data_IF_225723480867
#
_entry.id   IF_225723480867
#
_cell.length_a   1.000
_cell.length_b   1.000
_cell.length_c   1.000
_cell.angle_alpha   90.00
_cell.angle_beta   90.00
_cell.angle_gamma   90.00
#
_symmetry.space_group_name_H-M   'P 1'
#
loop_
_entity.id
_entity.type
_entity.pdbx_description
1 polymer ?
#
# COMPACT_ATOMS: atom_id res chain seq x y z
N UNK A 1 -2.32 -22.38 43.16
CA UNK A 1 -2.25 -20.93 42.12
C UNK A 1 -1.97 -22.02 41.07
N UNK A 2 -3.07 -21.61 40.25
CA UNK A 2 -3.43 -22.28 38.82
C UNK A 2 -3.28 -21.61 37.97
N UNK A 3 -1.59 -21.40 37.08
CA UNK A 3 -1.29 -20.30 36.29
C UNK A 3 -2.03 -20.64 34.39
N UNK A 4 -2.55 -19.83 34.05
CA UNK A 4 -3.65 -19.77 32.59
C UNK A 4 -2.68 -19.33 31.82
N UNK A 5 -1.67 -20.29 31.15
CA UNK A 5 -0.72 -20.29 29.50
C UNK A 5 -2.31 -19.68 28.24
N UNK A 6 -2.16 -18.68 28.21
CA UNK A 6 -2.98 -18.03 27.41
C UNK A 6 -1.79 -18.32 25.56
N UNK A 7 -2.52 -18.94 24.80
CA UNK A 7 -1.80 -19.60 23.71
C UNK A 7 -2.27 -18.10 22.47
N UNK A 8 -0.78 -17.70 22.21
CA UNK A 8 -1.13 -16.56 20.92
C UNK A 8 -2.03 -17.01 19.30
N UNK A 9 -3.38 -16.46 19.62
CA UNK A 9 -3.86 -16.97 18.19
C UNK A 9 -3.45 -16.12 17.07
N UNK A 10 -2.33 -16.98 15.95
CA UNK A 10 -1.57 -16.78 15.05
C UNK A 10 -3.49 -16.46 13.98
N UNK A 11 -3.33 -15.08 13.63
CA UNK A 11 -4.06 -14.81 12.76
C UNK A 11 -3.95 -15.41 10.98
N UNK A 12 -4.70 -15.91 10.46
CA UNK A 12 -3.99 -16.76 9.38
C UNK A 12 -4.26 -15.70 8.31
N UNK A 13 -3.17 -15.58 7.69
CA UNK A 13 -2.93 -14.18 6.71
C UNK A 13 -3.65 -15.21 5.58
N UNK A 14 -4.74 -14.98 5.38
CA UNK A 14 -5.39 -15.18 3.88
C UNK A 14 -4.57 -15.57 2.25
N UNK A 15 -4.19 -15.93 1.82
CA UNK A 15 -3.75 -16.16 0.48
C UNK A 15 -4.78 -15.15 -0.34
N UNK A 16 -4.36 -13.77 -1.10
CA UNK A 16 -5.45 -13.63 -2.07
C UNK A 16 -5.54 -15.14 -3.29
N UNK A 17 -7.08 -14.39 -3.50
CA UNK A 17 -6.75 -15.73 -5.14
C UNK A 17 -6.42 -15.33 -6.07
N UNK A 18 -6.02 -16.34 -6.64
CA UNK A 18 -4.87 -16.27 -7.94
C UNK A 18 -5.98 -16.08 -9.10
N UNK A 19 -5.41 -14.79 -9.55
CA UNK A 19 -6.65 -14.13 -10.34
C UNK A 19 -5.57 -14.33 -12.06
N UNK A 20 -6.88 -14.59 -12.74
CA UNK A 20 -6.34 -14.37 -14.51
C UNK A 20 -6.02 -13.08 -15.15
N UNK A 21 -4.57 -12.97 -16.04
CA UNK A 21 -4.02 -12.72 -16.31
C UNK A 21 -4.27 -11.25 -17.11
N UNK A 22 -5.67 -11.36 -17.65
CA UNK A 22 -6.08 -10.22 -18.25
C UNK A 22 -7.14 -9.64 -17.90
N UNK A 23 -7.81 -9.61 -16.62
CA UNK A 23 -8.87 -8.73 -15.56
C UNK A 23 -8.29 -7.76 -14.79
N UNK A 24 -8.83 -6.92 -14.73
CA UNK A 24 -8.03 -5.27 -13.72
C UNK A 24 -8.15 -6.71 -12.52
N UNK A 25 -7.03 -6.59 -12.08
CA UNK A 25 -6.89 -6.52 -10.61
C UNK A 25 -7.67 -5.98 -9.59
N UNK A 26 -8.12 -6.58 -8.57
CA UNK A 26 -8.77 -5.73 -7.81
C UNK A 26 -7.65 -4.63 -7.28
N UNK A 27 -7.95 -3.55 -7.24
CA UNK A 27 -7.54 -2.42 -7.05
C UNK A 27 -6.26 -2.40 -5.67
N UNK A 28 -4.78 -2.24 -5.91
CA UNK A 28 -4.51 -2.17 -4.40
C UNK A 28 -5.01 -1.84 -3.68
N UNK A 29 -5.42 -1.98 -2.15
CA UNK A 29 -5.68 -1.29 -1.18
C UNK A 29 -5.02 0.06 -0.95
N UNK A 30 -3.67 0.25 -0.88
CA UNK A 30 -2.85 1.42 -1.62
C UNK A 30 -3.17 2.42 -2.33
N UNK A 31 -3.80 1.92 -3.30
CA UNK A 31 -3.99 3.03 -4.81
C UNK A 31 -6.00 3.18 -3.99
N UNK A 32 -6.49 2.87 -3.50
CA UNK A 32 -8.04 2.56 -3.50
C UNK A 32 -8.33 3.98 -2.19
N UNK A 33 -7.11 4.04 -1.05
CA UNK A 33 -7.22 4.41 0.08
C UNK A 33 -5.76 5.23 0.16
N UNK A 34 -5.61 6.21 -0.21
CA UNK A 34 -4.28 6.87 -0.46
C UNK A 34 -3.78 7.41 0.98
N UNK A 35 -4.56 7.65 2.24
CA UNK A 35 -4.42 7.83 3.41
C UNK A 35 -3.67 6.63 4.29
N UNK A 36 -3.40 5.42 3.67
CA UNK A 36 -2.78 4.28 4.14
C UNK A 36 -1.30 4.66 4.31
N UNK A 37 -1.01 5.15 2.57
CA UNK A 37 0.76 6.04 3.24
C UNK A 37 0.79 6.90 3.80
N UNK A 38 2.57 6.65 4.56
CA UNK A 38 2.66 6.93 5.53
C UNK A 38 3.36 8.21 4.83
N UNK A 39 2.59 9.48 5.21
CA UNK A 39 3.37 10.87 4.10
C UNK A 39 3.66 11.79 5.09
N UNK A 40 5.03 11.86 5.12
CA UNK A 40 5.74 12.57 6.06
C UNK A 40 6.51 13.63 5.21
N UNK A 41 6.18 14.82 5.46
CA UNK A 41 6.85 15.77 4.33
C UNK A 41 7.77 16.85 5.28
N UNK A 42 8.88 16.78 4.69
CA UNK A 42 10.46 17.63 5.65
C UNK A 42 9.82 18.83 5.57
N UNK A 43 9.69 19.47 6.73
CA UNK A 43 9.72 20.81 7.50
C UNK A 43 10.44 21.72 7.39
N UNK A 44 10.69 22.81 6.41
CA UNK A 44 11.53 23.29 6.19
C UNK A 44 10.70 25.10 5.93
N UNK A 45 11.95 25.87 6.34
CA UNK A 45 12.03 27.50 6.41
C UNK A 45 11.47 28.36 5.73
N UNK A 46 10.30 29.06 6.00
CA UNK A 46 9.60 29.20 4.69
C UNK A 46 10.09 30.76 4.11
N UNK A 47 11.44 31.17 4.18
CA UNK A 47 12.14 32.35 3.91
C UNK A 47 13.24 31.21 2.69
N UNK A 48 13.41 30.30 3.27
CA UNK A 48 14.47 29.31 2.51
C UNK A 48 14.22 28.63 1.98
N UNK A 49 13.43 28.26 0.38
CA UNK A 49 12.82 27.44 -0.25
C UNK A 49 13.27 27.34 -1.57
N UNK A 50 13.79 26.21 -1.95
CA UNK A 50 14.28 26.23 -3.68
C UNK A 50 12.70 25.26 -4.02
N UNK A 51 13.03 25.61 -5.52
CA UNK A 51 11.93 24.97 -5.79
C UNK A 51 12.30 23.63 -6.20
N UNK A 52 13.05 23.05 -5.69
CA UNK A 52 13.50 21.72 -5.89
C UNK A 52 12.18 21.25 -4.49
N UNK A 53 12.38 22.01 -3.57
CA UNK A 53 11.45 21.72 -2.33
C UNK A 53 10.08 21.27 -2.69
N UNK A 54 9.44 21.18 -3.80
CA UNK A 54 8.02 21.40 -4.45
C UNK A 54 7.82 20.05 -4.48
N UNK A 55 8.73 19.12 -5.02
CA UNK A 55 8.61 17.73 -5.15
C UNK A 55 8.32 17.14 -3.61
N UNK A 56 7.63 16.40 -3.89
CA UNK A 56 7.03 15.54 -2.18
C UNK A 56 5.93 16.54 -1.70
N UNK A 57 6.33 17.76 -1.55
CA UNK A 57 5.67 18.75 -0.47
C UNK A 57 4.27 18.43 -0.69
N UNK A 58 3.43 17.56 -1.50
CA UNK A 58 1.86 17.77 -1.53
C UNK A 58 1.64 16.10 -1.18
N UNK A 59 0.40 15.94 -0.35
CA UNK A 59 0.00 14.74 0.20
C UNK A 59 -0.46 14.09 -1.17
N UNK A 60 -0.28 12.64 -1.55
CA UNK A 60 -1.00 12.11 -2.42
C UNK A 60 -2.96 12.42 -1.98
N UNK A 61 -3.35 12.08 -3.46
CA UNK A 61 -5.29 11.98 -2.74
C UNK A 61 -5.87 11.54 -3.80
N UNK A 62 -7.04 11.13 -3.73
CA UNK A 62 -7.69 9.88 -4.31
C UNK A 62 -7.88 10.47 -5.79
N UNK A 63 -8.09 11.04 -6.29
CA UNK A 63 -8.55 12.25 -7.56
C UNK A 63 -6.99 11.93 -8.22
N UNK A 64 -6.14 11.64 -7.51
CA UNK A 64 -4.81 11.55 -8.47
C UNK A 64 -4.72 9.53 -8.85
N UNK A 65 -4.92 8.84 -7.47
CA UNK A 65 -4.68 7.72 -7.91
C UNK A 65 -5.65 7.00 -9.28
N UNK A 66 -4.78 5.90 -10.05
CA UNK A 66 -5.43 5.01 -11.08
C UNK A 66 -6.51 4.40 -10.49
N UNK A 67 -7.99 4.68 -11.64
CA UNK A 67 -9.01 3.56 -11.46
C UNK A 67 -8.77 2.37 -11.64
N UNK A 68 -7.86 1.79 -12.67
CA UNK A 68 -7.31 0.58 -12.52
C UNK A 68 -6.25 0.43 -12.68
N UNK A 69 -5.47 -1.08 -12.05
CA UNK A 69 -3.88 -1.19 -12.14
C UNK A 69 -3.56 -2.50 -12.35
N UNK A 70 -2.74 -2.57 -13.52
CA UNK A 70 -2.51 -3.61 -14.17
C UNK A 70 -1.11 -4.05 -13.64
N UNK A 71 -0.85 -4.95 -13.02
CA UNK A 71 0.50 -5.25 -11.90
C UNK A 71 0.57 -7.19 -12.94
N UNK A 72 1.97 -6.97 -13.17
CA UNK A 72 2.18 -8.42 -13.49
C UNK A 72 3.32 -9.04 -12.40
N UNK A 73 2.58 -10.27 -11.52
CA UNK A 73 3.51 -10.81 -10.83
C UNK A 73 4.33 -11.44 -11.47
N UNK A 74 5.45 -11.04 -10.51
CA UNK A 74 7.00 -11.76 -10.97
C UNK A 74 7.24 -13.45 -9.92
N UNK A 75 6.16 -13.93 -9.42
CA UNK A 75 5.87 -14.90 -8.77
C UNK A 75 6.25 -16.14 -10.10
N UNK A 76 7.20 -17.16 -9.99
CA UNK A 76 7.54 -18.18 -10.79
C UNK A 76 5.53 -18.92 -11.06
N UNK A 77 5.41 -19.30 -12.33
CA UNK A 77 4.10 -19.40 -12.49
C UNK A 77 3.91 -20.57 -12.09
N UNK A 78 2.76 -20.98 -11.14
CA UNK A 78 2.35 -22.02 -10.32
C UNK A 78 1.82 -22.78 -11.40
N UNK A 79 2.73 -23.79 -11.72
CA UNK A 79 2.20 -25.22 -12.46
C UNK A 79 1.08 -25.94 -11.80
N UNK A 80 -0.15 -25.62 -12.58
CA UNK A 80 -1.62 -26.00 -11.89
C UNK A 80 -1.12 -27.97 -11.33
#
# INVERSE_FOLDING_TARGET
>A
MSDITSEPKIKKFERPPLVKRNEPMVLPEKFDRPEIWNYESKKQNMFYTTSSNDYGFYKPTKSEMPTSYYSVSHEFTKVN
#
